data_IF_326202197045
#
_entry.id   IF_326202197045
#
_cell.length_a   1.000
_cell.length_b   1.000
_cell.length_c   1.000
_cell.angle_alpha   90.00
_cell.angle_beta   90.00
_cell.angle_gamma   90.00
#
_symmetry.space_group_name_H-M   'P 1'
#
loop_
_entity.id
_entity.type
_entity.pdbx_description
1 polymer ?
#
# COMPACT_ATOMS: atom_id res chain seq x y z
N UNK A 1 -27.01 -13.55 -13.06
CA UNK A 1 -26.49 -12.65 -12.16
C UNK A 1 -27.12 -11.72 -11.35
N UNK A 2 -26.35 -11.00 -10.38
CA UNK A 2 -26.60 -10.32 -8.99
C UNK A 2 -26.56 -8.93 -9.49
N UNK A 3 -27.81 -7.81 -9.33
CA UNK A 3 -27.90 -6.87 -9.51
C UNK A 3 -26.84 -5.96 -8.84
N UNK A 4 -26.14 -4.51 -9.52
CA UNK A 4 -25.65 -3.73 -8.63
C UNK A 4 -25.99 -3.53 -7.29
N UNK A 5 -27.54 -3.14 -6.86
CA UNK A 5 -27.69 -3.17 -5.62
C UNK A 5 -27.59 -4.30 -4.61
N UNK A 6 -28.12 -5.39 -5.19
CA UNK A 6 -27.54 -6.56 -4.19
C UNK A 6 -26.46 -6.85 -3.80
N UNK A 7 -25.25 -6.47 -4.88
CA UNK A 7 -24.07 -6.61 -4.63
C UNK A 7 -23.19 -5.77 -3.45
N UNK A 8 -23.58 -4.51 -3.98
CA UNK A 8 -23.59 -3.44 -2.62
C UNK A 8 -24.12 -3.74 -1.46
N UNK A 9 -25.17 -4.41 -1.57
CA UNK A 9 -26.02 -4.02 0.03
C UNK A 9 -25.39 -5.75 0.77
N UNK A 10 -24.37 -7.12 0.00
CA UNK A 10 -23.84 -8.19 0.06
C UNK A 10 -22.67 -6.87 1.19
N UNK A 11 -21.39 -6.33 0.49
CA UNK A 11 -20.26 -5.27 0.74
C UNK A 11 -20.79 -4.95 1.71
N UNK A 12 -22.09 -3.75 2.44
CA UNK A 12 -22.37 -3.07 3.05
C UNK A 12 -22.84 -3.84 4.50
N UNK A 13 -23.59 -4.99 3.91
CA UNK A 13 -23.48 -6.19 5.50
C UNK A 13 -22.05 -6.84 5.90
N UNK A 14 -21.56 -6.94 5.05
CA UNK A 14 -19.86 -7.61 5.27
C UNK A 14 -19.32 -6.50 6.02
N UNK A 15 -19.00 -5.37 5.59
CA UNK A 15 -18.47 -4.24 6.40
C UNK A 15 -18.92 -4.37 7.74
N UNK A 16 -20.52 -3.96 7.80
CA UNK A 16 -21.18 -3.56 9.23
C UNK A 16 -20.60 -4.92 10.19
N UNK A 17 -20.80 -6.02 10.10
CA UNK A 17 -20.38 -7.36 10.77
C UNK A 17 -18.98 -7.48 10.78
N UNK A 18 -18.05 -7.02 10.06
CA UNK A 18 -16.49 -7.09 10.15
C UNK A 18 -15.78 -5.72 10.76
N UNK A 19 -16.43 -4.87 11.45
CA UNK A 19 -15.87 -3.97 12.17
C UNK A 19 -15.26 -4.19 13.60
N UNK A 20 -14.76 -3.29 14.41
CA UNK A 20 -14.70 -2.11 13.61
C UNK A 20 -12.97 -1.81 12.70
N UNK A 21 -13.32 -1.34 12.07
CA UNK A 21 -11.41 -1.05 10.52
C UNK A 21 -10.75 0.09 11.11
N UNK A 22 -9.42 -0.17 11.18
CA UNK A 22 -8.49 0.99 11.74
C UNK A 22 -7.34 0.79 10.11
N UNK A 23 -7.07 2.03 9.43
CA UNK A 23 -5.92 1.89 9.07
C UNK A 23 -4.52 2.60 10.07
N UNK A 24 -3.35 1.84 10.14
CA UNK A 24 -2.20 2.14 11.09
C UNK A 24 -1.32 2.72 9.77
N UNK A 25 -0.59 3.56 10.15
CA UNK A 25 0.51 3.80 9.48
C UNK A 25 1.29 4.22 10.21
N UNK A 26 3.00 4.65 9.62
CA UNK A 26 4.08 5.36 10.48
C UNK A 26 4.37 6.23 9.61
N UNK A 27 4.88 7.59 9.48
CA UNK A 27 5.28 8.55 9.34
C UNK A 27 6.23 8.71 7.96
N UNK A 28 6.03 8.76 6.90
CA UNK A 28 6.97 8.94 5.76
C UNK A 28 8.65 9.48 5.88
N UNK A 29 8.40 10.68 6.69
CA UNK A 29 10.02 10.80 7.22
C UNK A 29 10.97 10.09 8.13
N UNK A 30 10.41 9.22 8.33
CA UNK A 30 11.13 8.44 9.04
C UNK A 30 12.84 7.74 8.65
N UNK A 31 13.69 7.70 8.89
CA UNK A 31 15.10 6.75 8.62
C UNK A 31 14.40 5.36 8.17
N UNK A 32 15.40 4.94 7.04
CA UNK A 32 15.14 3.70 6.41
C UNK A 32 15.03 2.80 7.44
N UNK A 33 14.47 1.46 7.73
CA UNK A 33 14.23 0.76 7.98
C UNK A 33 14.21 -0.40 7.67
N UNK A 34 13.95 -1.02 6.71
CA UNK A 34 14.37 -1.88 5.71
C UNK A 34 15.64 -1.83 4.55
N UNK A 35 16.69 -1.86 4.53
CA UNK A 35 17.60 -1.25 4.04
C UNK A 35 17.59 -2.11 2.97
N UNK A 36 16.90 -3.54 2.72
CA UNK A 36 17.65 -4.24 1.48
C UNK A 36 16.15 -5.49 1.57
N UNK A 37 16.50 -6.39 0.71
CA UNK A 37 15.34 -7.49 0.14
C UNK A 37 15.75 -8.34 2.09
N UNK A 38 16.27 -8.35 2.16
CA UNK A 38 16.39 -10.03 3.57
C UNK A 38 15.75 -8.89 4.59
N UNK A 39 15.95 -7.84 5.20
CA UNK A 39 15.28 -7.43 5.82
C UNK A 39 13.76 -6.82 5.41
N UNK A 40 13.41 -6.71 4.03
CA UNK A 40 11.59 -7.09 4.00
C UNK A 40 11.35 -8.77 3.72
N UNK A 41 11.79 -9.43 3.74
CA UNK A 41 11.56 -11.24 3.67
C UNK A 41 11.71 -11.25 4.93
N UNK A 42 12.08 -11.00 6.39
CA UNK A 42 12.10 -11.37 7.67
C UNK A 42 10.95 -10.21 7.99
N UNK A 43 10.89 -9.28 7.77
CA UNK A 43 9.51 -8.15 7.77
C UNK A 43 8.42 -8.94 7.75
N UNK A 44 8.40 -9.88 6.30
CA UNK A 44 7.06 -10.28 6.00
C UNK A 44 6.84 -11.48 6.94
N UNK A 45 7.80 -12.37 7.47
CA UNK A 45 7.39 -12.93 8.11
C UNK A 45 7.49 -13.37 9.45
N UNK A 46 8.07 -12.05 9.81
CA UNK A 46 7.82 -11.58 11.38
C UNK A 46 6.48 -10.97 11.09
N UNK A 47 5.77 -10.24 10.90
CA UNK A 47 4.42 -9.99 10.60
C UNK A 47 3.00 -11.15 10.69
N UNK A 48 3.91 -12.01 9.61
CA UNK A 48 2.42 -12.98 10.21
C UNK A 48 3.47 -13.96 11.42
N UNK A 49 4.12 -13.57 11.70
CA UNK A 49 4.39 -14.22 13.33
C UNK A 49 3.78 -13.73 14.46
N UNK A 50 3.42 -12.78 14.10
CA UNK A 50 2.93 -11.55 14.93
C UNK A 50 1.30 -11.63 14.60
N UNK A 51 0.88 -11.94 13.58
CA UNK A 51 -0.54 -12.16 12.97
C UNK A 51 -1.15 -13.47 13.79
N UNK A 52 -0.52 -14.51 13.60
CA UNK A 52 -0.86 -16.03 14.83
C UNK A 52 -0.76 -15.48 16.09
N UNK A 53 0.13 -14.29 16.59
CA UNK A 53 0.49 -14.44 18.01
C UNK A 53 -1.13 -13.42 19.03
N UNK A 54 -2.02 -12.92 17.89
CA UNK A 54 -3.25 -12.08 17.98
C UNK A 54 -4.11 -12.47 16.74
N UNK A 55 -4.55 -13.36 17.28
CA UNK A 55 -5.59 -14.01 16.69
C UNK A 55 -7.23 -13.09 16.51
N UNK A 56 -7.26 -12.70 17.36
CA UNK A 56 -8.45 -11.34 17.30
C UNK A 56 -8.32 -10.54 16.21
N UNK A 57 -7.34 -10.09 15.85
CA UNK A 57 -7.07 -9.10 14.32
C UNK A 57 -6.80 -9.61 13.08
N UNK A 58 -7.54 -8.95 12.62
CA UNK A 58 -7.57 -9.47 10.99
C UNK A 58 -6.70 -8.30 10.33
N UNK A 59 -6.06 -8.98 9.53
CA UNK A 59 -5.09 -8.27 8.09
C UNK A 59 -5.45 -7.90 7.05
N UNK A 60 -6.27 -7.09 6.80
CA UNK A 60 -7.33 -7.33 5.33
C UNK A 60 -6.06 -6.67 4.02
N UNK A 61 -4.95 -5.91 4.81
CA UNK A 61 -4.04 -5.46 3.86
C UNK A 61 -2.74 -5.07 3.83
N UNK A 62 -2.10 -4.67 3.77
CA UNK A 62 -1.12 -4.18 4.67
C UNK A 62 0.05 -3.83 3.22
N UNK A 63 1.04 -2.75 3.59
CA UNK A 63 2.29 -2.47 2.67
C UNK A 63 3.38 -2.17 3.25
N UNK A 64 4.61 -2.66 3.17
CA UNK A 64 5.97 -2.13 3.42
C UNK A 64 7.02 -1.33 2.44
N UNK A 65 6.94 -0.38 2.77
CA UNK A 65 8.00 0.12 2.65
C UNK A 65 9.24 0.28 3.11
N UNK A 66 10.67 1.34 2.24
CA UNK A 66 11.84 1.28 2.94
C UNK A 66 12.11 2.18 4.34
N UNK A 67 11.11 3.13 4.43
CA UNK A 67 10.93 4.08 5.84
C UNK A 67 10.02 4.60 6.18
N UNK A 68 8.43 3.33 5.95
CA UNK A 68 7.17 3.53 6.58
C UNK A 68 6.44 2.65 6.21
N UNK A 69 5.35 2.23 7.06
CA UNK A 69 4.48 1.09 6.78
C UNK A 69 2.92 1.30 6.67
N UNK A 70 1.68 0.59 6.15
CA UNK A 70 0.53 0.77 6.08
C UNK A 70 -0.10 -0.81 6.55
N UNK A 71 -1.06 -0.25 7.29
CA UNK A 71 -1.64 -1.76 7.44
C UNK A 71 -3.30 -1.35 7.49
N UNK A 72 -3.77 -2.07 6.99
CA UNK A 72 -5.69 -1.92 7.39
C UNK A 72 -5.92 -3.09 7.78
N UNK A 73 -6.31 -2.99 8.89
CA UNK A 73 -6.82 -3.95 9.89
C UNK A 73 -8.16 -4.45 10.61
N UNK A 74 -8.52 -5.48 10.56
CA UNK A 74 -9.82 -5.25 11.49
C UNK A 74 -10.33 -6.03 12.97
N UNK A 75 -10.44 -5.33 13.85
CA UNK A 75 -10.69 -6.15 15.13
C UNK A 75 -10.67 -4.69 16.20
N UNK A 76 -10.12 -4.99 17.47
CA UNK A 76 -10.33 -3.76 18.31
C UNK A 76 -9.07 -3.24 18.20
N UNK A 77 -8.82 -1.47 18.63
CA UNK A 77 -7.72 -0.92 18.91
C UNK A 77 -6.72 -1.35 19.28
N UNK A 78 -7.29 -1.94 20.76
CA UNK A 78 -5.78 -2.25 21.51
C UNK A 78 -5.23 -3.57 20.71
N UNK A 79 -5.96 -4.62 20.28
CA UNK A 79 -5.52 -5.71 19.70
C UNK A 79 -4.37 -4.89 18.29
N UNK A 80 -5.25 -4.28 17.13
CA UNK A 80 -4.33 -3.95 16.45
C UNK A 80 -3.12 -3.11 16.77
N UNK A 81 -2.99 -2.15 17.86
CA UNK A 81 -1.86 -1.42 18.55
C UNK A 81 -1.16 -2.63 19.21
N UNK A 82 -1.60 -4.22 19.74
CA UNK A 82 -0.53 -5.39 19.82
C UNK A 82 0.20 -5.37 19.38
N UNK A 83 -0.37 -5.90 17.93
CA UNK A 83 -0.19 -6.60 16.57
C UNK A 83 0.98 -5.92 16.30
N UNK A 84 0.88 -4.58 15.98
CA UNK A 84 2.06 -3.57 15.62
C UNK A 84 3.24 -3.53 16.47
N UNK A 85 2.92 -3.26 17.99
CA UNK A 85 4.06 -3.02 18.62
C UNK A 85 4.38 -4.91 18.50
N UNK A 86 4.00 -5.63 18.56
CA UNK A 86 5.07 -7.06 18.81
C UNK A 86 6.03 -7.20 17.44
N UNK A 87 5.10 -6.57 16.19
CA UNK A 87 6.10 -6.47 15.23
C UNK A 87 6.94 -5.26 15.11
N UNK A 88 6.53 -3.88 15.42
CA UNK A 88 8.20 -3.21 15.89
C UNK A 88 9.14 -3.95 16.94
N UNK A 89 8.30 -4.73 18.13
CA UNK A 89 9.63 -5.38 19.04
C UNK A 89 10.57 -6.51 18.20
N UNK A 90 9.87 -7.38 17.21
CA UNK A 90 10.93 -8.15 17.14
C UNK A 90 11.74 -7.90 15.55
N UNK A 91 10.79 -7.01 15.01
CA UNK A 91 11.85 -6.69 13.91
C UNK A 91 13.12 -5.67 14.22
N UNK A 92 12.66 -4.93 15.20
CA UNK A 92 13.75 -4.10 15.71
C UNK A 92 15.18 -4.98 16.25
N UNK A 93 14.07 -6.38 16.80
CA UNK A 93 15.69 -7.06 17.32
C UNK A 93 16.62 -7.98 16.28
N UNK A 94 15.43 -8.23 15.31
CA UNK A 94 16.26 -9.02 13.95
C UNK A 94 16.83 -8.08 13.38
N UNK A 95 16.84 -6.70 13.04
CA UNK A 95 17.50 -5.86 12.25
C UNK A 95 18.67 -5.09 13.36
N UNK A 96 18.53 -5.18 14.99
CA UNK A 96 19.92 -4.90 15.60
C UNK A 96 20.74 -5.82 15.64
N UNK A 97 20.57 -7.24 15.61
CA UNK A 97 21.63 -8.59 15.59
C UNK A 97 21.47 -8.57 13.74
N UNK A 98 21.21 -7.86 13.37
CA UNK A 98 21.87 -7.46 11.61
C UNK A 98 23.43 -6.88 11.83
N UNK A 99 23.47 -5.58 12.85
CA UNK A 99 24.12 -5.10 12.75
C UNK A 99 23.65 -3.54 12.57
N UNK A 100 22.14 -3.55 11.93
CA UNK A 100 21.42 -2.18 11.74
C UNK A 100 21.02 -0.86 12.90
N UNK A 101 21.51 -0.20 12.88
CA UNK A 101 20.79 1.08 13.90
C UNK A 101 19.45 1.29 13.83
N UNK A 102 18.47 0.32 14.16
CA UNK A 102 17.20 0.83 13.97
C UNK A 102 16.92 1.86 15.08
N UNK A 103 16.91 3.12 14.59
CA UNK A 103 16.53 4.64 15.62
C UNK A 103 14.88 3.98 16.18
N UNK A 104 14.75 4.52 17.21
CA UNK A 104 13.29 4.13 18.23
C UNK A 104 12.48 4.56 17.65
N UNK A 105 12.71 5.44 16.32
CA UNK A 105 12.31 6.06 15.51
C UNK A 105 11.45 5.25 14.47
N UNK A 106 11.42 3.93 14.77
CA UNK A 106 9.80 3.26 14.49
C UNK A 106 8.48 3.93 14.87
N UNK A 107 8.34 4.62 14.49
CA UNK A 107 7.78 5.73 15.23
C UNK A 107 6.31 5.53 15.45
N UNK A 108 5.77 6.13 16.78
CA UNK A 108 4.59 6.78 16.94
C UNK A 108 3.44 5.81 15.89
N UNK A 109 2.72 5.16 15.55
CA UNK A 109 2.03 4.72 14.46
C UNK A 109 0.52 5.63 15.26
N UNK A 110 0.25 6.05 13.88
CA UNK A 110 -1.58 6.65 14.00
C UNK A 110 -1.76 5.84 13.39
N UNK A 111 -3.24 5.50 14.70
CA UNK A 111 -4.74 4.77 13.83
C UNK A 111 -5.28 6.00 13.81
N UNK A 112 -6.30 5.55 12.72
CA UNK A 112 -7.41 6.00 12.28
C UNK A 112 -8.77 5.21 11.96
N UNK A 113 -9.74 5.76 12.43
CA UNK A 113 -10.62 4.83 12.36
C UNK A 113 -11.55 4.52 10.89
N UNK A 114 -11.94 3.42 10.59
CA UNK A 114 -12.96 3.61 8.86
C UNK A 114 -14.44 3.44 9.70
N UNK A 115 -14.76 4.43 9.66
CA UNK A 115 -16.76 4.29 9.47
C UNK A 115 -17.38 4.55 8.48
N UNK A 116 -16.75 3.76 7.15
CA UNK A 116 -17.67 3.99 6.14
C UNK A 116 -16.91 2.67 5.44
N UNK A 117 -17.82 1.97 4.59
CA UNK A 117 -17.67 1.13 3.56
C UNK A 117 -16.46 1.78 2.55
N UNK A 118 -16.85 3.13 2.13
CA UNK A 118 -16.71 3.60 1.16
C UNK A 118 -14.92 4.15 1.18
N UNK A 119 -14.70 4.69 2.82
CA UNK A 119 -12.99 4.93 3.10
C UNK A 119 -12.86 3.78 3.45
N UNK A 120 -13.19 2.85 3.94
CA UNK A 120 -12.43 1.04 3.60
C UNK A 120 -11.91 0.97 2.65
N UNK A 121 -12.93 1.11 1.32
CA UNK A 121 -12.26 0.95 0.13
C UNK A 121 -11.43 1.74 -0.15
N UNK A 122 -11.40 3.26 0.10
CA UNK A 122 -10.56 4.33 -0.31
C UNK A 122 -9.08 3.90 -0.16
N UNK A 123 -9.45 3.48 1.27
CA UNK A 123 -7.60 2.89 2.56
C UNK A 123 -7.28 1.53 1.83
N UNK A 124 -7.99 0.52 1.54
CA UNK A 124 -7.75 -0.52 1.23
C UNK A 124 -6.75 -0.49 -0.72
N UNK A 125 -7.69 0.46 -1.40
CA UNK A 125 -6.99 0.46 -3.09
C UNK A 125 -5.43 1.68 -2.33
N UNK A 126 -5.59 2.56 -1.88
CA UNK A 126 -4.31 3.32 -1.27
C UNK A 126 -3.23 2.96 -0.73
N UNK A 127 -3.26 1.88 -0.08
CA UNK A 127 -2.38 1.06 0.84
C UNK A 127 -1.87 -0.26 -0.50
N UNK A 128 -2.56 -0.75 -1.31
CA UNK A 128 -2.29 -1.60 -2.11
C UNK A 128 -1.89 -0.90 -3.31
N UNK A 129 -2.15 0.48 -4.09
CA UNK A 129 -1.42 1.22 -4.95
C UNK A 129 0.14 1.60 -4.37
N UNK A 130 0.46 1.96 -3.17
CA UNK A 130 1.71 2.88 -3.01
C UNK A 130 3.09 1.83 -3.19
N UNK A 131 2.68 0.72 -3.04
CA UNK A 131 4.18 -0.11 -3.22
C UNK A 131 4.41 -0.20 -4.97
N UNK A 132 3.78 -0.53 -5.94
CA UNK A 132 4.27 -0.32 -7.29
C UNK A 132 3.87 1.12 -8.06
N UNK A 133 3.62 2.26 -7.47
CA UNK A 133 3.96 3.40 -8.15
C UNK A 133 5.18 3.74 -7.60
N UNK A 134 5.78 3.61 -6.67
CA UNK A 134 7.22 4.24 -6.16
C UNK A 134 8.38 3.50 -6.82
N UNK A 135 7.91 1.95 -7.38
CA UNK A 135 9.11 1.56 -8.12
C UNK A 135 8.68 1.41 -9.83
N UNK A 136 9.07 1.88 -10.71
CA UNK A 136 8.77 1.45 -12.15
C UNK A 136 8.67 0.62 -12.93
N UNK A 137 9.62 -0.24 -12.01
CA UNK A 137 9.65 -1.65 -12.70
C UNK A 137 8.38 -2.82 -12.28
N UNK A 138 7.76 -2.24 -11.31
CA UNK A 138 6.14 -2.65 -10.44
C UNK A 138 5.26 -2.80 -11.80
N UNK A 139 4.18 -3.94 -11.25
CA UNK A 139 3.08 -3.74 -11.52
C UNK A 139 2.21 -3.68 -9.92
N UNK A 140 0.76 -3.84 -10.11
CA UNK A 140 -0.08 -3.99 -9.17
C UNK A 140 0.33 -5.20 -8.62
N UNK A 141 0.58 -6.19 -9.17
CA UNK A 141 0.64 -8.13 -8.95
C UNK A 141 2.03 -8.24 -8.80
N UNK A 142 3.13 -7.53 -8.84
CA UNK A 142 5.06 -7.81 -8.90
C UNK A 142 5.88 -7.13 -7.73
N UNK A 143 4.97 -6.33 -6.90
CA UNK A 143 4.99 -5.62 -5.43
C UNK A 143 5.21 -6.73 -4.64
N UNK A 144 6.00 -7.44 -3.92
CA UNK A 144 6.25 -8.19 -3.51
C UNK A 144 5.98 -8.30 -1.85
N UNK A 145 5.98 -6.79 -1.45
CA UNK A 145 6.20 -6.93 -0.16
C UNK A 145 4.61 -5.90 0.72
N UNK A 146 3.67 -6.58 -0.10
CA UNK A 146 2.55 -6.29 0.47
C UNK A 146 1.48 -7.23 -0.34
N UNK A 147 0.17 -7.03 0.04
CA UNK A 147 -1.09 -8.26 -0.18
C UNK A 147 -1.76 -7.98 -1.63
N UNK A 148 -1.13 -6.98 -1.97
CA UNK A 148 -1.92 -6.82 -3.31
C UNK A 148 -1.65 -7.44 -4.34
N UNK A 149 -0.52 -7.99 -4.52
CA UNK A 149 -0.04 -9.07 -5.67
C UNK A 149 -1.61 -10.48 -5.51
N UNK A 150 -2.09 -10.47 -4.32
CA UNK A 150 -2.91 -11.44 -3.92
C UNK A 150 -4.20 -11.06 -4.42
N UNK A 151 -4.71 -9.94 -4.56
CA UNK A 151 -6.30 -9.35 -4.70
C UNK A 151 -6.56 -9.66 -6.34
N UNK A 152 -7.74 -10.51 -6.48
CA UNK A 152 -8.61 -10.94 -7.40
C UNK A 152 -7.28 -11.73 -8.16
N UNK A 153 -6.46 -12.18 -7.95
CA UNK A 153 -5.47 -12.73 -8.48
C UNK A 153 -5.22 -14.36 -8.26
N UNK A 154 -6.50 -14.99 -9.14
CA UNK A 154 -6.14 -16.34 -9.01
C UNK A 154 -4.66 -17.38 -9.59
N UNK A 155 -3.90 -16.96 -10.40
CA UNK A 155 -2.35 -17.66 -9.95
C UNK A 155 -1.57 -17.41 -8.76
N UNK A 156 -1.70 -16.15 -8.42
CA UNK A 156 -0.71 -15.86 -7.07
C UNK A 156 -1.76 -16.87 -5.78
N UNK A 157 -2.81 -17.07 -5.91
CA UNK A 157 -3.44 -17.64 -5.05
C UNK A 157 -3.10 -19.03 -5.37
N UNK A 158 -3.11 -19.81 -6.73
CA UNK A 158 -2.79 -21.01 -6.80
C UNK A 158 -1.33 -21.46 -6.67
N UNK A 159 -0.34 -20.61 -6.78
CA UNK A 159 1.09 -20.38 -6.61
C UNK A 159 1.14 -20.99 -4.90
N UNK A 160 0.43 -20.10 -4.28
CA UNK A 160 0.37 -20.49 -2.63
C UNK A 160 0.36 -21.47 -2.14
N UNK A 161 -0.86 -22.61 -2.58
CA UNK A 161 -1.46 -23.94 -2.42
C UNK A 161 -0.73 -25.01 -3.11
N UNK A 162 0.42 -24.59 -4.32
CA UNK A 162 1.41 -25.25 -4.66
C UNK A 162 2.23 -25.53 -4.13
N UNK A 163 3.00 -24.22 -4.02
CA UNK A 163 4.67 -23.91 -3.63
C UNK A 163 4.85 -23.60 -2.01
N UNK A 164 3.86 -23.49 -0.96
CA UNK A 164 3.38 -23.19 0.45
C UNK A 164 4.65 -24.01 0.78
N UNK A 165 5.43 -23.55 1.68
CA UNK A 165 6.34 -24.47 2.39
C UNK A 165 5.92 -24.09 3.98
N UNK A 166 6.10 -24.77 5.21
CA UNK A 166 5.90 -24.40 6.51
C UNK A 166 6.89 -23.94 7.05
N UNK A 167 7.07 -22.16 8.04
CA UNK A 167 8.17 -22.34 8.43
C UNK A 167 8.55 -22.83 9.66
N UNK A 168 9.78 -23.40 9.91
CA UNK A 168 9.67 -24.35 11.01
C UNK A 168 10.19 -23.60 12.11
N UNK A 169 9.90 -23.94 13.41
CA UNK A 169 10.13 -23.86 14.44
C UNK A 169 11.61 -23.07 14.86
N UNK A 170 12.64 -23.21 14.91
CA UNK A 170 14.31 -23.19 14.44
C UNK A 170 14.56 -21.58 13.74
N UNK A 171 14.00 -21.28 12.45
CA UNK A 171 13.36 -20.06 11.67
C UNK A 171 12.49 -19.33 12.36
N UNK A 172 11.26 -19.19 13.19
CA UNK A 172 10.73 -18.49 13.64
C UNK A 172 11.70 -17.87 14.89
N UNK A 173 12.39 -18.87 15.73
CA UNK A 173 13.19 -18.63 16.81
C UNK A 173 14.21 -17.56 16.19
N UNK A 174 15.03 -17.40 15.05
CA UNK A 174 16.20 -16.55 14.41
C UNK A 174 15.59 -15.29 14.00
N UNK A 175 14.19 -15.28 13.54
CA UNK A 175 13.70 -14.35 13.19
C UNK A 175 13.17 -13.09 14.40
N UNK A 176 12.74 -13.80 15.40
CA UNK A 176 12.20 -13.36 16.43
C UNK A 176 13.22 -12.56 17.88
N UNK A 177 14.46 -13.64 17.62
CA UNK A 177 15.76 -13.47 18.59
C UNK A 177 14.82 -14.23 19.88
N UNK A 178 13.59 -14.51 19.93
CA UNK A 178 13.20 -15.04 21.12
C UNK A 178 12.30 -16.73 20.90
N UNK A 179 11.51 -16.81 22.07
CA UNK A 179 11.22 -18.44 22.15
C UNK A 179 9.47 -18.40 21.75
N UNK A 180 9.22 -16.57 21.83
CA UNK A 180 7.74 -16.15 22.08
C UNK A 180 6.74 -17.02 21.02
N UNK A 181 6.93 -17.34 20.01
CA UNK A 181 6.65 -18.31 19.03
C UNK A 181 6.04 -20.09 18.84
N UNK A 182 6.62 -20.48 19.95
CA UNK A 182 7.17 -21.43 19.97
C UNK A 182 6.12 -22.55 20.12
N UNK A 183 5.03 -21.80 21.09
CA UNK A 183 3.74 -22.47 21.09
C UNK A 183 2.74 -22.39 20.29
N UNK A 184 2.59 -21.38 18.69
CA UNK A 184 1.71 -21.10 17.70
C UNK A 184 1.43 -22.63 17.18
N UNK A 185 0.05 -22.59 16.98
CA UNK A 185 -0.60 -24.30 16.53
C UNK A 185 -0.50 -24.22 15.44
N UNK A 186 -0.69 -23.32 14.27
CA UNK A 186 -0.61 -23.14 12.86
C UNK A 186 0.82 -22.63 12.70
N UNK A 187 0.98 -23.65 11.50
CA UNK A 187 2.25 -23.19 10.68
C UNK A 187 1.92 -22.09 9.68
N UNK A 188 3.30 -21.52 9.86
CA UNK A 188 3.21 -20.34 9.02
C UNK A 188 3.50 -20.75 7.57
N UNK A 189 3.04 -20.76 6.65
CA UNK A 189 3.48 -21.01 5.60
C UNK A 189 4.02 -19.67 4.32
N UNK A 190 5.27 -20.16 3.82
CA UNK A 190 6.21 -18.82 2.85
C UNK A 190 6.17 -19.74 1.67
N UNK A 191 6.27 -18.72 0.70
CA UNK A 191 6.33 -19.25 -0.55
C UNK A 191 8.30 -17.95 -1.56
N UNK A 192 8.71 -18.58 -2.05
CA UNK A 192 9.60 -17.92 -2.15
C UNK A 192 10.49 -17.68 -0.68
N UNK A 193 10.67 -17.97 0.15
CA UNK A 193 11.53 -18.11 1.62
C UNK A 193 11.38 -16.91 2.50
N UNK A 194 9.53 -16.44 2.09
CA UNK A 194 8.96 -15.31 3.25
C UNK A 194 7.90 -15.80 3.07
N UNK A 195 7.19 -15.12 4.30
CA UNK A 195 5.53 -15.08 4.68
C UNK A 195 4.82 -15.27 3.29
N UNK A 196 3.63 -15.90 3.16
CA UNK A 196 3.00 -15.46 1.91
C UNK A 196 1.79 -14.72 2.57
N UNK A 197 1.40 -13.36 2.16
CA UNK A 197 0.51 -12.88 2.44
C UNK A 197 -1.08 -13.98 2.19
N UNK A 198 -1.23 -14.78 1.63
CA UNK A 198 -2.63 -15.81 1.66
C UNK A 198 -2.58 -16.06 3.14
N UNK A 199 -1.39 -16.35 3.82
CA UNK A 199 -1.51 -17.29 4.72
C UNK A 199 -2.19 -16.56 6.08
N UNK A 200 -1.88 -14.86 6.00
CA UNK A 200 -1.77 -14.38 7.20
C UNK A 200 -2.83 -13.04 7.22
N UNK A 201 -3.26 -12.84 5.59
CA UNK A 201 -3.88 -11.46 5.61
C UNK A 201 -5.22 -12.10 5.26
N UNK A 202 -6.71 -11.60 5.52
CA UNK A 202 -7.70 -12.00 5.25
C UNK A 202 -8.23 -11.46 3.71
N UNK A 203 -7.32 -11.80 2.56
CA UNK A 203 -7.38 -11.52 1.73
C UNK A 203 -9.05 -11.79 0.74
N UNK A 204 -10.31 -12.55 1.47
CA UNK A 204 -11.00 -12.61 0.99
C UNK A 204 -11.97 -11.95 1.57
N UNK A 205 -12.08 -11.52 2.84
CA UNK A 205 -12.80 -10.40 3.46
C UNK A 205 -12.17 -8.98 2.81
N UNK A 206 -11.22 -8.73 2.49
CA UNK A 206 -10.84 -7.32 1.45
C UNK A 206 -11.43 -7.48 0.22
N UNK A 207 -11.28 -8.65 -0.44
CA UNK A 207 -11.98 -8.66 -1.78
C UNK A 207 -13.44 -8.79 -2.06
N UNK A 208 -13.92 -9.31 -1.29
CA UNK A 208 -15.26 -9.38 -0.83
C UNK A 208 -15.99 -8.02 -0.30
N UNK A 209 -15.49 -7.09 -0.09
CA UNK A 209 -15.63 -5.26 0.20
C UNK A 209 -16.01 -4.85 -1.38
N UNK A 210 -15.38 -5.24 -2.29
CA UNK A 210 -15.53 -4.71 -3.32
C UNK A 210 -16.36 -5.54 -4.11
N UNK A 211 -17.51 -5.23 -4.88
CA UNK A 211 -18.60 -5.32 -5.86
C UNK A 211 -17.91 -6.82 -6.50
N UNK A 212 -17.17 -6.52 -7.38
CA UNK A 212 -16.00 -7.63 -8.13
C UNK A 212 -14.79 -6.93 -8.46
N UNK A 213 -14.10 -7.82 -8.99
CA UNK A 213 -12.55 -7.67 -9.42
C UNK A 213 -12.38 -5.88 -10.57
N UNK A 214 -13.35 -5.74 -11.35
CA UNK A 214 -13.53 -4.85 -12.29
C UNK A 214 -13.60 -3.88 -11.53
N UNK A 215 -14.52 -3.83 -10.66
CA UNK A 215 -14.64 -2.90 -9.23
C UNK A 215 -13.16 -2.34 -8.73
N UNK A 216 -12.78 -3.05 -8.35
CA UNK A 216 -11.53 -3.06 -7.32
C UNK A 216 -10.87 -2.42 -8.03
N UNK A 217 -10.03 -2.92 -9.57
CA UNK A 217 -9.24 -2.25 -10.34
C UNK A 217 -9.84 -1.36 -10.75
N UNK A 218 -10.71 -0.55 -11.33
CA UNK A 218 -11.17 0.55 -11.06
C UNK A 218 -11.03 2.00 -9.75
N UNK A 219 -11.35 1.18 -8.96
CA UNK A 219 -11.01 2.10 -7.95
C UNK A 219 -9.49 2.49 -7.62
N UNK A 220 -8.42 1.10 -7.43
CA UNK A 220 -7.24 1.13 -7.71
C UNK A 220 -6.48 2.34 -8.87
N UNK A 221 -6.68 2.32 -10.15
CA UNK A 221 -6.51 3.15 -11.03
C UNK A 221 -7.27 4.55 -11.52
N UNK A 222 -7.89 4.62 -11.04
CA UNK A 222 -8.93 6.02 -11.04
C UNK A 222 -9.40 6.95 -10.17
N UNK A 223 -9.16 6.22 -8.98
CA UNK A 223 -9.60 7.10 -7.82
C UNK A 223 -8.70 8.08 -7.41
N UNK A 224 -7.75 9.15 -8.01
CA UNK A 224 -6.95 9.61 -7.75
C UNK A 224 -7.15 10.90 -7.04
N UNK A 225 -8.44 11.25 -6.96
CA UNK A 225 -8.37 12.27 -5.78
C UNK A 225 -9.24 11.82 -4.44
N UNK A 226 -9.46 10.55 -3.99
CA UNK A 226 -9.38 9.80 -3.24
C UNK A 226 -8.24 9.45 -2.50
N UNK A 227 -6.79 9.04 -3.32
CA UNK A 227 -5.78 8.72 -3.19
C UNK A 227 -5.02 9.92 -2.54
N UNK A 228 -4.78 11.14 -3.15
CA UNK A 228 -5.06 12.75 -2.76
C UNK A 228 -5.18 13.14 -0.94
N UNK A 229 -6.97 12.58 -1.52
CA UNK A 229 -7.22 13.26 -0.15
C UNK A 229 -6.35 12.30 1.34
N UNK A 230 -6.67 10.88 0.85
CA UNK A 230 -5.87 10.22 2.23
C UNK A 230 -4.38 10.40 2.25
N UNK A 231 -3.66 10.89 1.03
CA UNK A 231 -2.41 11.13 1.43
C UNK A 231 -1.92 12.34 2.17
N UNK A 232 -2.59 13.81 1.96
CA UNK A 232 -2.54 14.55 2.50
C UNK A 232 -3.09 14.75 4.22
N UNK A 233 -4.33 13.58 4.25
CA UNK A 233 -4.65 13.32 5.88
C UNK A 233 -3.58 13.02 6.33
N UNK A 234 -2.85 11.73 6.10
CA UNK A 234 -1.48 11.74 6.86
C UNK A 234 -0.60 12.00 6.54
N UNK A 235 -0.36 12.62 5.78
CA UNK A 235 0.92 13.86 5.79
C UNK A 235 1.99 13.08 5.11
N UNK A 236 1.62 12.23 3.70
CA UNK A 236 2.50 11.63 3.00
C UNK A 236 2.14 12.29 1.47
N UNK A 237 3.07 12.04 0.88
CA UNK A 237 3.81 12.77 -0.73
C UNK A 237 3.06 11.44 -1.48
N UNK A 238 2.13 11.78 -2.23
CA UNK A 238 1.80 11.05 -3.17
C UNK A 238 2.43 10.74 -4.39
N UNK A 239 3.06 9.74 -5.22
CA UNK A 239 3.30 10.03 -6.60
C UNK A 239 2.38 9.00 -7.01
N UNK A 240 2.26 9.30 -8.61
CA UNK A 240 1.39 9.09 -9.98
C UNK A 240 1.85 8.48 -10.76
N UNK A 241 1.02 7.60 -11.03
CA UNK A 241 1.86 6.72 -12.68
C UNK A 241 1.77 7.88 -14.09
N UNK A 242 2.33 7.34 -15.02
CA UNK A 242 1.90 8.23 -16.38
C UNK A 242 0.60 8.21 -16.57
N UNK A 243 0.22 7.19 -16.30
CA UNK A 243 -1.17 6.96 -17.26
C UNK A 243 -2.46 7.69 -15.87
N UNK A 244 -2.12 7.94 -14.82
CA UNK A 244 -2.82 8.63 -13.79
C UNK A 244 -2.76 9.97 -14.05
N UNK A 245 -1.38 10.74 -14.15
CA UNK A 245 -0.86 11.93 -14.46
C UNK A 245 -1.52 12.19 -15.88
N UNK A 246 -1.68 11.79 -16.74
CA UNK A 246 -2.35 11.62 -18.37
C UNK A 246 -3.78 11.93 -18.49
N UNK A 247 -4.33 11.08 -17.32
CA UNK A 247 -5.81 11.27 -17.22
C UNK A 247 -6.14 12.15 -16.61
N UNK A 248 -5.43 12.85 -15.06
CA UNK A 248 -5.47 14.66 -14.93
C UNK A 248 -5.42 15.65 -15.68
N UNK A 249 -4.36 15.18 -16.80
CA UNK A 249 -4.58 16.50 -17.55
C UNK A 249 -5.49 16.63 -18.32
N UNK A 250 -5.88 15.30 -19.15
CA UNK A 250 -7.16 15.58 -19.87
C UNK A 250 -8.11 15.91 -19.30
N UNK A 251 -8.52 15.75 -18.05
CA UNK A 251 -9.36 16.34 -16.99
C UNK A 251 -9.47 18.06 -16.65
N UNK A 252 -8.16 18.25 -17.04
CA UNK A 252 -7.81 19.77 -17.01
C UNK A 252 -7.97 20.34 -17.86
N UNK A 253 -7.34 19.46 -18.77
CA UNK A 253 -7.61 20.34 -20.40
C UNK A 253 -9.17 20.68 -20.57
N UNK A 254 -10.19 19.29 -19.87
CA UNK A 254 -11.52 19.40 -20.22
C UNK A 254 -12.19 21.00 -19.57
N UNK A 255 -11.60 21.26 -17.97
CA UNK A 255 -12.47 22.16 -17.29
C UNK A 255 -12.05 23.57 -17.70
N UNK A 256 -10.38 23.64 -18.51
CA UNK A 256 -9.91 24.89 -18.31
C UNK A 256 -9.63 25.19 -19.89
N UNK A 257 -9.90 24.29 -20.72
CA UNK A 257 -9.43 24.88 -22.04
C UNK A 257 -10.13 23.83 -23.21
N UNK A 258 -11.59 23.86 -22.85
CA UNK A 258 -12.81 23.12 -23.57
C UNK A 258 -12.16 21.73 -24.38
N UNK A 259 -11.39 21.29 -23.80
CA UNK A 259 -11.17 19.91 -24.00
C UNK A 259 -9.91 20.04 -24.69
N UNK A 260 -9.17 20.56 -25.47
CA UNK A 260 -8.51 21.11 -26.48
C UNK A 260 -6.95 20.23 -25.78
N UNK A 261 -6.37 19.16 -26.39
CA UNK A 261 -5.52 18.07 -26.32
C UNK A 261 -4.37 19.17 -26.32
N UNK A 262 -3.62 18.17 -25.37
CA UNK A 262 -2.32 18.41 -24.58
C UNK A 262 -1.42 19.42 -25.32
N UNK A 263 -1.63 18.45 -25.88
CA UNK A 263 -0.03 18.83 -27.41
C UNK A 263 -0.68 20.27 -28.51
N UNK A 264 -2.06 19.91 -28.16
CA UNK A 264 -2.07 21.03 -28.81
C UNK A 264 -2.19 22.55 -28.17
N UNK A 265 -2.21 22.85 -26.62
CA UNK A 265 -2.36 24.18 -26.00
C UNK A 265 -1.20 24.73 -26.08
N UNK A 266 -1.68 26.02 -26.25
CA UNK A 266 -0.43 27.50 -26.07
C UNK A 266 0.56 27.07 -25.09
N UNK A 267 1.71 27.64 -25.32
CA UNK A 267 2.97 27.15 -24.31
C UNK A 267 2.50 28.10 -22.88
N UNK A 268 1.73 28.85 -23.02
CA UNK A 268 1.55 29.82 -21.54
C UNK A 268 0.38 28.75 -21.08
N UNK A 269 -0.17 28.38 -21.54
CA UNK A 269 -1.37 27.14 -20.97
C UNK A 269 -0.79 25.74 -20.74
N UNK A 270 0.32 25.66 -21.16
CA UNK A 270 1.23 24.53 -20.80
C UNK A 270 2.14 24.51 -19.60
N UNK A 271 2.75 25.73 -20.13
CA UNK A 271 3.32 26.25 -18.52
C UNK A 271 2.72 26.41 -17.03
N UNK A 272 1.39 26.53 -17.16
CA UNK A 272 0.57 26.96 -16.30
C UNK A 272 0.14 25.39 -15.80
N UNK A 273 -0.60 24.73 -17.00
CA UNK A 273 -0.32 23.20 -16.35
C UNK A 273 0.63 22.44 -15.83
N UNK A 274 2.20 22.57 -16.32
CA UNK A 274 3.27 21.84 -15.47
C UNK A 274 3.49 22.52 -14.10
N UNK A 275 3.05 23.57 -14.26
CA UNK A 275 3.27 24.25 -12.35
C UNK A 275 1.90 23.77 -11.84
N UNK A 276 0.92 23.39 -12.09
CA UNK A 276 -0.19 22.63 -11.42
C UNK A 276 0.34 21.05 -10.92
N UNK A 277 0.68 20.59 -12.09
CA UNK A 277 1.89 19.02 -12.40
C UNK A 277 2.12 18.97 -11.06
N UNK A 278 3.45 19.97 -11.12
CA UNK A 278 4.31 19.55 -10.45
C UNK A 278 4.07 20.38 -8.98
N UNK A 279 3.80 21.27 -8.55
CA UNK A 279 2.90 21.55 -7.02
C UNK A 279 1.70 20.90 -6.27
N UNK A 280 0.91 20.44 -6.85
CA UNK A 280 -0.59 19.90 -7.12
C UNK A 280 -0.58 18.60 -6.91
N UNK A 281 0.50 18.10 -7.88
CA UNK A 281 0.66 16.41 -7.87
C UNK A 281 1.71 15.59 -7.91
N UNK A 282 3.03 16.34 -7.47
CA UNK A 282 3.79 16.28 -7.74
C UNK A 282 4.61 15.62 -8.40
N UNK A 283 4.25 15.68 -9.90
CA UNK A 283 4.56 15.30 -11.11
C UNK A 283 6.36 15.69 -11.09
N UNK A 284 7.15 14.67 -11.34
CA UNK A 284 8.33 14.66 -11.73
C UNK A 284 8.96 15.56 -13.49
N UNK A 285 9.81 16.29 -13.08
CA UNK A 285 10.09 17.00 -14.52
C UNK A 285 10.14 15.93 -15.60
N UNK A 286 10.40 14.74 -15.90
CA UNK A 286 10.32 13.86 -16.95
C UNK A 286 8.99 13.61 -17.11
N UNK A 287 8.07 13.43 -16.46
CA UNK A 287 6.51 13.25 -16.78
C UNK A 287 5.88 14.60 -17.44
N UNK A 288 6.00 15.45 -16.72
CA UNK A 288 5.73 17.22 -17.03
C UNK A 288 6.13 16.99 -18.09
N UNK A 289 7.12 16.73 -19.10
CA UNK A 289 7.52 16.89 -20.71
C UNK A 289 7.29 15.88 -21.49
N UNK A 290 6.74 14.62 -20.77
CA UNK A 290 6.04 13.85 -21.65
C UNK A 290 4.66 13.87 -21.74
N UNK A 291 3.63 14.74 -20.24
CA UNK A 291 2.49 15.07 -21.09
C UNK A 291 1.92 15.91 -21.75
N UNK A 292 3.32 17.10 -21.62
CA UNK A 292 2.94 18.32 -22.22
C UNK A 292 3.22 18.95 -23.19
N UNK A 293 4.27 17.57 -23.73
CA UNK A 293 4.88 17.89 -24.91
C UNK A 293 6.24 19.38 -24.96
N UNK A 294 6.91 19.32 -23.55
CA UNK A 294 7.35 20.92 -23.26
C UNK A 294 8.89 20.12 -23.48
N UNK A 295 9.41 21.11 -23.95
CA UNK A 295 11.15 20.86 -24.03
C UNK A 295 11.85 21.05 -22.52
N UNK A 296 12.58 19.96 -22.68
CA UNK A 296 13.54 19.45 -21.68
C UNK A 296 13.67 20.81 -20.91
N UNK A 297 14.64 21.94 -21.71
CA UNK A 297 15.52 23.01 -20.96
C UNK A 297 13.80 23.97 -20.05
N UNK A 298 13.01 24.04 -20.64
CA UNK A 298 12.07 25.09 -20.57
C UNK A 298 11.67 24.56 -18.66
N UNK A 299 11.20 23.10 -19.04
CA UNK A 299 10.65 22.54 -17.65
C UNK A 299 11.89 22.27 -16.25
N UNK A 300 12.98 22.30 -16.93
CA UNK A 300 14.47 22.40 -16.05
C UNK A 300 14.70 23.89 -15.43
N UNK A 301 14.27 24.69 -16.18
CA UNK A 301 14.29 25.98 -15.96
C UNK A 301 13.11 26.51 -15.06
N UNK A 302 11.73 25.87 -15.49
CA UNK A 302 10.83 26.28 -14.40
C UNK A 302 10.93 25.11 -12.72
N UNK A 303 11.52 24.09 -13.00
CA UNK A 303 11.59 23.49 -11.75
C UNK A 303 12.76 22.86 -11.77
N UNK A 304 13.85 24.05 -11.06
CA UNK A 304 15.55 23.12 -11.14
C UNK A 304 15.36 22.12 -9.33
N UNK A 305 15.98 20.88 -10.13
CA UNK A 305 16.12 19.93 -9.48
C UNK A 305 17.43 20.82 -8.06
N UNK A 306 16.78 21.16 -7.15
CA UNK A 306 18.23 21.08 -5.71
C UNK A 306 18.64 19.65 -5.52
N UNK A 307 20.05 20.24 -6.06
CA UNK A 307 21.06 19.39 -5.95
C UNK A 307 21.42 18.61 -4.28
#
# INVERSE_FOLDING_TARGET
MKTFSEQEGRCSLLFTQSQPFWHLWTPENHPVFLPDKEAFMAAMSILAICARMIPEVRIITFQLMTNHLHQTLAGSLEGCLRLFGFFKKYLSKYLKARGFTVGLAFGDITPRSLESLQDLRNVITYNNRNGYVVSPNETPFTYPWGANAYYFNYAAKARYRECGQALNRESRRRLLHSHDADTLQRPIVTVDGYACPMDFCDITLGENLFRCASHYFREVSRNIESQKAIAREIGETIFYTDDELFGVVLSLCQEKYDGMRPALLPVSAKQELAALLHYEYNAGNKQIQRMLRLDATVVSAMFPQRG
#
